data_IF_940025025488
#
_entry.id   IF_940025025488
#
_cell.length_a   1.000
_cell.length_b   1.000
_cell.length_c   1.000
_cell.angle_alpha   90.00
_cell.angle_beta   90.00
_cell.angle_gamma   90.00
#
_symmetry.space_group_name_H-M   'P 1'
#
loop_
_entity.id
_entity.type
_entity.pdbx_description
1 polymer ?
#
# COMPACT_ATOMS: atom_id res chain seq x y z
N UNK A 1 17.01 -11.77 34.71
CA UNK A 1 17.14 -10.58 33.97
C UNK A 1 16.24 -10.93 33.17
N UNK A 2 14.88 -10.44 32.96
CA UNK A 2 14.37 -10.28 31.70
C UNK A 2 14.65 -9.33 30.80
N UNK A 3 15.06 -9.75 29.50
CA UNK A 3 15.56 -8.25 28.47
C UNK A 3 14.28 -8.45 27.45
N UNK A 4 13.28 -7.43 27.23
CA UNK A 4 12.16 -6.92 26.37
C UNK A 4 13.17 -6.24 24.96
N UNK A 5 12.98 -7.34 23.77
CA UNK A 5 13.60 -6.61 22.89
C UNK A 5 11.98 -5.86 22.21
N UNK A 6 12.01 -4.46 21.95
CA UNK A 6 10.91 -3.89 21.32
C UNK A 6 11.43 -3.44 20.12
N UNK A 7 10.36 -3.50 18.69
CA UNK A 7 10.75 -1.95 18.06
C UNK A 7 9.60 -1.18 18.24
N UNK A 8 9.55 0.01 17.96
CA UNK A 8 8.48 0.87 17.47
C UNK A 8 8.92 1.42 16.38
N UNK A 9 7.93 1.95 15.61
CA UNK A 9 7.66 2.50 14.01
C UNK A 9 6.12 2.99 13.92
N UNK A 10 5.78 4.21 12.75
CA UNK A 10 4.33 4.09 12.13
C UNK A 10 4.13 3.70 11.01
N UNK A 11 3.12 2.78 10.96
CA UNK A 11 2.84 2.94 9.98
C UNK A 11 1.28 2.57 9.63
N UNK A 12 0.78 2.07 8.30
CA UNK A 12 -0.25 2.23 8.38
C UNK A 12 -1.10 0.74 8.62
N UNK A 13 -2.24 0.66 8.91
CA UNK A 13 -3.19 -0.52 8.93
C UNK A 13 -4.47 -0.60 9.31
N UNK A 14 -4.74 -1.77 8.83
CA UNK A 14 -6.17 -2.20 8.30
C UNK A 14 -6.83 -3.39 9.35
N UNK A 15 -7.69 -3.04 9.84
CA UNK A 15 -8.50 -3.96 10.55
C UNK A 15 -10.08 -4.28 10.00
N UNK A 16 -10.47 -5.45 10.77
CA UNK A 16 -11.64 -6.55 9.82
C UNK A 16 -12.26 -6.53 11.23
N UNK A 17 -13.67 -6.91 10.86
CA UNK A 17 -14.57 -7.72 11.65
C UNK A 17 -15.59 -6.54 12.28
N UNK A 18 -15.83 -6.95 13.70
CA UNK A 18 -15.56 -8.05 14.34
C UNK A 18 -15.89 -9.48 14.17
N UNK A 19 -15.29 -10.49 14.63
CA UNK A 19 -16.03 -11.92 14.66
C UNK A 19 -16.14 -12.59 15.92
N UNK A 20 -16.68 -13.17 15.74
CA UNK A 20 -17.13 -13.89 17.09
C UNK A 20 -16.17 -14.80 17.93
N UNK A 21 -15.91 -15.81 16.53
CA UNK A 21 -14.73 -16.67 17.68
C UNK A 21 -13.06 -16.20 16.99
N UNK A 22 -12.16 -16.53 17.44
CA UNK A 22 -10.50 -16.58 17.07
C UNK A 22 -9.84 -17.52 15.82
N UNK A 23 -11.25 -18.66 15.97
CA UNK A 23 -11.20 -19.63 14.69
C UNK A 23 -11.12 -18.84 13.19
N UNK A 24 -12.71 -18.55 13.25
CA UNK A 24 -13.11 -17.43 12.49
C UNK A 24 -12.25 -15.89 11.72
N UNK A 25 -12.07 -15.49 13.08
CA UNK A 25 -10.74 -14.66 12.73
C UNK A 25 -9.69 -14.83 11.83
N UNK A 26 -8.99 -15.82 11.99
CA UNK A 26 -8.48 -16.69 11.50
C UNK A 26 -8.52 -17.35 10.56
N UNK A 27 -9.34 -18.05 10.35
CA UNK A 27 -9.38 -18.74 8.90
C UNK A 27 -9.74 -17.43 7.69
N UNK A 28 -10.64 -16.41 8.14
CA UNK A 28 -10.67 -14.74 7.44
C UNK A 28 -9.56 -14.25 7.04
N UNK A 29 -8.71 -14.42 8.46
CA UNK A 29 -6.94 -13.48 7.68
C UNK A 29 -6.60 -14.16 7.11
N UNK A 30 -5.98 -15.52 6.91
CA UNK A 30 -5.11 -16.27 6.31
C UNK A 30 -6.13 -16.61 4.93
N UNK A 31 -7.30 -16.58 4.68
CA UNK A 31 -7.96 -16.48 3.02
C UNK A 31 -7.73 -14.98 3.14
N UNK A 32 -7.54 -14.08 3.50
CA UNK A 32 -7.98 -12.59 3.21
C UNK A 32 -6.02 -12.16 2.80
N UNK A 33 -5.33 -12.60 3.44
CA UNK A 33 -3.37 -13.09 3.34
C UNK A 33 -3.42 -13.51 2.02
N UNK A 34 -4.29 -14.68 1.92
CA UNK A 34 -3.48 -15.36 0.17
C UNK A 34 -4.36 -14.35 -0.91
N UNK A 35 -5.25 -14.31 -0.74
CA UNK A 35 -6.30 -13.22 -1.62
C UNK A 35 -5.20 -11.72 -1.95
N UNK A 36 -4.67 -11.16 -0.71
CA UNK A 36 -4.04 -10.21 -0.93
C UNK A 36 -2.52 -10.40 -2.14
N UNK A 37 -1.88 -11.91 -1.46
CA UNK A 37 -0.73 -12.16 -2.49
C UNK A 37 -0.91 -12.46 -4.12
N UNK A 38 -2.40 -12.83 -4.47
CA UNK A 38 -2.74 -13.34 -5.74
C UNK A 38 -3.15 -11.83 -6.26
N UNK A 39 -3.86 -11.05 -5.77
CA UNK A 39 -4.06 -9.82 -6.53
C UNK A 39 -3.09 -8.54 -6.28
N UNK A 40 -2.37 -8.47 -5.30
CA UNK A 40 -1.56 -7.61 -5.20
C UNK A 40 -0.50 -7.85 -5.60
N UNK A 41 0.07 -8.95 -6.35
CA UNK A 41 1.82 -9.08 -6.66
C UNK A 41 2.64 -8.83 -5.69
N UNK A 42 2.27 -8.17 -4.62
CA UNK A 42 3.02 -7.68 -4.03
C UNK A 42 4.04 -8.59 -2.83
N UNK A 43 5.01 -8.53 -2.71
CA UNK A 43 6.02 -9.37 -1.94
C UNK A 43 5.27 -9.38 -0.50
N UNK A 44 5.61 -10.79 -0.06
CA UNK A 44 5.29 -11.37 1.27
C UNK A 44 5.46 -10.61 2.79
N UNK A 45 6.33 -9.86 2.38
CA UNK A 45 7.46 -9.04 3.19
C UNK A 45 6.66 -7.64 3.53
N UNK A 46 6.35 -7.21 2.62
CA UNK A 46 5.17 -5.60 2.55
C UNK A 46 4.80 -5.44 3.61
N UNK A 47 3.95 -6.86 4.62
CA UNK A 47 2.39 -6.27 5.06
C UNK A 47 3.02 -8.08 5.67
N UNK A 48 1.92 -7.33 7.38
CA UNK A 48 2.04 -8.52 8.33
C UNK A 48 0.50 -8.17 8.65
N UNK A 49 0.35 -9.27 9.54
CA UNK A 49 -0.93 -9.15 10.38
C UNK A 49 -1.21 -9.81 11.75
N UNK A 50 -1.62 -9.83 12.31
CA UNK A 50 -2.42 -10.50 13.96
C UNK A 50 -3.48 -10.16 14.25
N UNK A 51 -4.06 -11.06 15.14
CA UNK A 51 -5.66 -11.10 15.68
C UNK A 51 -5.64 -10.08 16.75
N UNK A 52 -6.29 -8.99 16.72
CA UNK A 52 -6.36 -8.15 18.17
C UNK A 52 -8.06 -8.66 18.72
N UNK A 53 -7.90 -8.88 20.30
CA UNK A 53 -9.14 -8.91 21.02
C UNK A 53 -9.94 -7.76 21.71
N UNK A 54 -10.86 -7.60 21.18
CA UNK A 54 -11.61 -6.66 21.79
C UNK A 54 -13.22 -6.63 22.32
N UNK A 55 -13.01 -6.97 23.92
CA UNK A 55 -13.72 -7.52 24.62
C UNK A 55 -13.65 -9.61 24.21
N UNK A 56 -14.85 -9.99 23.92
CA UNK A 56 -15.24 -11.07 23.69
C UNK A 56 -15.09 -11.41 21.91
N UNK A 57 -14.27 -10.53 21.22
CA UNK A 57 -14.70 -10.33 20.20
C UNK A 57 -13.21 -9.88 19.07
N UNK A 58 -13.14 -10.66 17.79
CA UNK A 58 -12.20 -11.03 17.58
C UNK A 58 -11.78 -10.02 16.25
N UNK A 59 -10.07 -9.23 15.62
CA UNK A 59 -10.62 -8.39 15.05
C UNK A 59 -8.84 -8.62 14.30
N UNK A 60 -9.09 -9.33 13.14
CA UNK A 60 -7.64 -9.48 12.37
C UNK A 60 -7.72 -7.94 11.64
N UNK A 61 -5.92 -7.64 11.76
CA UNK A 61 -5.59 -6.49 12.21
C UNK A 61 -4.46 -6.66 10.63
N UNK A 62 -4.07 -6.22 9.85
CA UNK A 62 -3.03 -5.83 8.95
C UNK A 62 -2.76 -4.76 9.21
N UNK A 63 -0.75 -4.76 8.96
CA UNK A 63 -0.14 -3.59 9.35
C UNK A 63 1.28 -3.40 8.29
N UNK A 64 1.61 -2.31 7.50
CA UNK A 64 2.48 -2.70 6.61
C UNK A 64 3.66 -2.70 7.84
N UNK A 65 4.70 -3.82 6.84
CA UNK A 65 6.05 -3.67 7.26
C UNK A 65 7.21 -2.65 7.34
N UNK A 66 7.09 -2.18 6.31
CA UNK A 66 7.70 -0.48 5.79
C UNK A 66 7.42 0.54 7.14
N UNK A 67 8.30 1.43 7.70
CA UNK A 67 7.94 2.20 8.22
C UNK A 67 7.78 3.46 7.56
N UNK A 68 6.71 4.45 8.14
CA UNK A 68 6.07 5.04 7.48
C UNK A 68 4.99 4.55 6.37
N UNK A 69 4.64 3.21 6.13
CA UNK A 69 3.82 2.92 4.91
C UNK A 69 4.38 2.42 3.37
N UNK A 70 3.54 2.14 2.35
CA UNK A 70 3.90 1.66 1.32
C UNK A 70 2.61 1.88 0.36
N UNK A 71 1.28 1.85 1.20
CA UNK A 71 -0.07 2.44 0.39
C UNK A 71 -0.69 0.97 0.24
N UNK A 72 0.19 -0.36 0.67
CA UNK A 72 -0.46 -1.43 0.27
C UNK A 72 -1.38 -2.26 0.50
N UNK A 73 -1.86 -1.49 2.27
CA UNK A 73 -3.48 -2.07 2.60
C UNK A 73 -4.04 -0.91 2.12
N UNK A 74 -3.64 0.52 1.66
CA UNK A 74 -5.04 1.24 1.30
C UNK A 74 -5.54 0.91 -0.17
N UNK A 75 -4.26 0.40 -1.44
CA UNK A 75 -4.58 -0.66 -2.46
C UNK A 75 -5.25 -1.89 -2.11
N UNK A 76 -4.72 -2.90 -0.72
CA UNK A 76 -5.72 -3.63 -0.32
C UNK A 76 -7.53 -3.31 0.04
N UNK A 77 -8.03 -2.30 0.68
CA UNK A 77 -8.70 -1.87 0.93
C UNK A 77 -9.84 -1.39 -0.21
N UNK A 78 -9.29 -0.77 -0.99
CA UNK A 78 -9.42 -0.20 -2.63
C UNK A 78 -10.17 -1.10 -3.38
N UNK A 79 -9.42 -2.52 -3.70
CA UNK A 79 -9.82 -3.59 -4.59
C UNK A 79 -10.15 -4.59 -3.36
N UNK A 80 -10.62 -4.48 -2.30
CA UNK A 80 -11.14 -5.49 -1.23
C UNK A 80 -12.19 -6.65 -2.26
N UNK A 81 -13.06 -6.27 -3.12
CA UNK A 81 -13.70 -7.52 -3.87
C UNK A 81 -12.98 -8.52 -4.63
N UNK A 82 -12.06 -7.94 -5.40
CA UNK A 82 -10.85 -8.49 -6.03
C UNK A 82 -10.42 -9.44 -5.27
N UNK A 83 -9.58 -8.70 -4.14
CA UNK A 83 -8.92 -10.08 -3.25
C UNK A 83 -10.02 -11.46 -2.19
N UNK A 84 -10.95 -10.80 -1.93
CA UNK A 84 -12.22 -11.26 -1.61
C UNK A 84 -12.53 -12.81 -2.63
N UNK A 85 -12.60 -12.47 -3.99
CA UNK A 85 -13.04 -12.95 -5.09
C UNK A 85 -11.97 -13.90 -5.44
N UNK A 86 -10.29 -13.64 -5.48
CA UNK A 86 -9.34 -14.22 -5.81
C UNK A 86 -8.94 -15.25 -4.40
N UNK A 87 -9.45 -15.10 -2.93
CA UNK A 87 -9.45 -16.00 -2.39
C UNK A 87 -10.64 -16.86 -2.32
N UNK A 88 -11.49 -16.54 -2.94
CA UNK A 88 -12.39 -18.17 -2.73
C UNK A 88 -12.31 -18.71 -4.24
N UNK A 89 -11.81 -18.58 -5.41
CA UNK A 89 -11.30 -18.91 -6.32
C UNK A 89 -10.17 -19.84 -5.88
N UNK A 90 -9.40 -19.69 -5.08
CA UNK A 90 -8.54 -20.39 -4.49
C UNK A 90 -8.46 -21.77 -3.70
N UNK A 91 -9.73 -20.96 -2.78
CA UNK A 91 -10.08 -21.89 -1.74
C UNK A 91 -11.31 -23.20 -2.64
N UNK A 92 -12.10 -22.73 -3.35
CA UNK A 92 -12.87 -23.48 -4.12
C UNK A 92 -12.41 -24.60 -4.76
N UNK A 93 -11.35 -24.05 -5.75
CA UNK A 93 -10.59 -25.03 -6.45
C UNK A 93 -9.46 -26.36 -5.83
N UNK A 94 -9.22 -25.77 -4.49
CA UNK A 94 -8.38 -26.55 -3.41
C UNK A 94 -8.99 -27.95 -2.94
N UNK A 95 -8.55 -29.42 -3.42
CA UNK A 95 -9.10 -30.40 -3.45
C UNK A 95 -8.90 -31.17 -1.53
N UNK A 96 -8.12 -30.26 -0.85
CA UNK A 96 -7.84 -30.47 0.09
C UNK A 96 -9.01 -31.06 1.73
N UNK A 97 -9.11 -31.61 2.65
CA UNK A 97 -10.08 -31.54 3.28
C UNK A 97 -10.40 -30.43 4.01
N UNK A 98 -8.70 -29.84 5.00
CA UNK A 98 -9.34 -29.17 5.86
C UNK A 98 -8.38 -27.48 5.21
N UNK A 99 -7.22 -28.06 5.36
CA UNK A 99 -6.10 -26.61 5.07
C UNK A 99 -4.68 -27.79 4.67
N UNK A 100 -4.24 -27.31 3.67
CA UNK A 100 -3.00 -27.59 2.96
C UNK A 100 -2.11 -25.78 2.48
N UNK A 101 -0.85 -26.21 1.73
CA UNK A 101 0.13 -25.41 1.77
C UNK A 101 -0.32 -24.89 0.05
N UNK A 102 -1.35 -24.98 -0.53
CA UNK A 102 -1.50 -24.77 -1.85
C UNK A 102 -3.18 -23.80 -1.11
N UNK A 103 -3.18 -23.71 -0.04
CA UNK A 103 -4.36 -22.92 0.71
C UNK A 103 -3.93 -21.71 1.48
N UNK A 104 -4.31 -22.36 3.23
CA UNK A 104 -4.49 -21.35 4.04
C UNK A 104 -3.03 -21.22 4.59
N UNK A 105 -2.60 -23.00 4.69
CA UNK A 105 -1.07 -23.09 5.13
C UNK A 105 -0.17 -22.28 4.46
N UNK A 106 0.66 -21.62 5.58
CA UNK A 106 2.43 -21.30 5.27
C UNK A 106 3.14 -21.43 6.20
N UNK A 107 4.21 -21.38 5.67
CA UNK A 107 5.57 -21.82 7.12
C UNK A 107 5.54 -20.55 8.01
N UNK A 108 4.75 -19.66 8.18
CA UNK A 108 5.24 -18.76 9.22
C UNK A 108 3.10 -18.93 9.60
N UNK A 109 2.52 -19.75 9.35
CA UNK A 109 1.59 -19.88 10.40
C UNK A 109 1.16 -21.85 11.03
N UNK A 110 2.36 -21.81 11.15
CA UNK A 110 2.49 -23.30 11.41
C UNK A 110 2.10 -23.71 12.79
N UNK A 111 1.55 -22.69 13.94
CA UNK A 111 1.17 -23.14 14.85
C UNK A 111 -0.15 -23.27 15.04
N UNK A 112 -0.49 -22.51 13.69
CA UNK A 112 -2.33 -22.37 13.65
C UNK A 112 -2.46 -23.36 12.49
N UNK A 113 -1.55 -24.52 12.40
CA UNK A 113 -1.86 -25.30 11.42
C UNK A 113 -3.48 -26.37 11.03
N UNK A 114 -3.72 -26.46 12.48
CA UNK A 114 -5.00 -27.49 13.19
C UNK A 114 -5.98 -26.56 13.70
N UNK A 115 -6.41 -25.19 13.43
CA UNK A 115 -7.16 -24.15 13.39
C UNK A 115 -7.73 -23.70 11.96
N UNK A 116 -6.98 -24.08 11.07
CA UNK A 116 -7.12 -23.42 9.70
C UNK A 116 -8.18 -24.74 8.89
N UNK A 117 -9.30 -24.20 8.39
CA UNK A 117 -9.95 -25.07 7.82
C UNK A 117 -10.52 -24.09 6.47
N UNK A 118 -10.42 -24.31 5.58
CA UNK A 118 -10.89 -24.48 4.11
C UNK A 118 -11.71 -23.58 3.54
N UNK A 119 -12.97 -24.90 4.45
CA UNK A 119 -14.61 -24.56 4.18
C UNK A 119 -15.46 -23.48 5.15
N UNK A 120 -14.62 -23.68 6.30
CA UNK A 120 -14.85 -22.31 7.20
C UNK A 120 -14.73 -21.12 6.63
N UNK A 121 -13.36 -20.93 5.80
CA UNK A 121 -13.02 -19.78 4.81
C UNK A 121 -14.29 -18.99 4.10
N UNK A 122 -14.01 -20.43 3.17
CA UNK A 122 -15.18 -20.39 1.99
C UNK A 122 -16.68 -19.33 2.86
N UNK A 123 -16.95 -20.17 4.01
CA UNK A 123 -18.42 -19.79 4.09
C UNK A 123 -18.31 -18.35 4.61
N UNK A 124 -17.33 -17.95 5.32
CA UNK A 124 -17.14 -16.88 5.92
C UNK A 124 -16.80 -15.68 4.63
N UNK A 125 -15.91 -15.80 3.35
CA UNK A 125 -16.50 -14.82 2.87
C UNK A 125 -16.83 -14.84 1.81
N UNK A 126 -17.83 -15.82 1.55
CA UNK A 126 -19.33 -16.17 0.74
C UNK A 126 -20.21 -15.08 1.37
N UNK A 127 -20.25 -15.44 2.73
CA UNK A 127 -21.68 -14.48 3.70
C UNK A 127 -20.91 -12.79 3.33
N UNK A 128 -19.78 -12.60 3.42
CA UNK A 128 -19.66 -11.26 3.19
C UNK A 128 -19.59 -10.53 1.92
N UNK A 129 -19.00 -11.91 0.78
CA UNK A 129 -19.84 -11.45 -0.66
C UNK A 129 -21.24 -10.90 -0.78
N UNK A 130 -22.16 -12.08 -0.12
CA UNK A 130 -23.49 -11.97 -0.45
C UNK A 130 -24.54 -10.98 0.61
N UNK A 131 -23.91 -10.61 1.62
CA UNK A 131 -24.14 -9.81 2.59
C UNK A 131 -23.46 -8.09 2.27
N UNK A 132 -22.82 -8.31 0.92
CA UNK A 132 -22.29 -6.85 1.27
C UNK A 132 -21.37 -6.33 2.58
N UNK A 133 -20.66 -5.64 2.57
CA UNK A 133 -19.91 -5.12 3.74
C UNK A 133 -19.72 -3.81 3.90
N UNK A 134 -20.47 -3.44 5.14
CA UNK A 134 -19.62 -1.88 5.95
C UNK A 134 -18.61 -1.11 5.59
N UNK A 135 -18.08 -0.41 5.09
CA UNK A 135 -16.51 0.08 5.95
C UNK A 135 -16.99 1.36 6.82
N UNK A 136 -16.05 1.61 7.69
CA UNK A 136 -16.10 2.60 8.24
C UNK A 136 -14.27 3.17 8.35
N UNK A 137 -14.19 4.18 8.08
CA UNK A 137 -12.62 4.80 7.82
C UNK A 137 -13.17 5.85 9.04
N UNK A 138 -12.20 5.16 9.57
CA UNK A 138 -11.76 5.86 10.63
C UNK A 138 -10.14 6.40 10.34
N UNK A 139 -10.13 8.02 9.97
CA UNK A 139 -8.86 8.10 9.92
C UNK A 139 -8.22 8.75 11.23
N UNK A 140 -7.60 8.32 12.53
CA UNK A 140 -7.19 8.69 13.40
C UNK A 140 -6.50 9.95 13.31
N UNK A 141 -6.74 11.06 13.50
CA UNK A 141 -6.09 12.41 13.76
C UNK A 141 -4.74 12.26 13.78
N UNK A 142 -3.61 12.57 12.84
CA UNK A 142 -2.42 12.28 12.62
C UNK A 142 -1.74 13.05 14.14
N UNK A 143 -1.05 11.75 14.80
CA UNK A 143 -0.64 12.46 16.07
C UNK A 143 0.57 12.62 15.82
N UNK A 144 1.63 13.87 15.80
CA UNK A 144 2.84 14.19 15.53
C UNK A 144 3.39 13.47 16.32
N UNK A 145 4.14 12.55 16.19
CA UNK A 145 5.85 11.96 16.67
C UNK A 145 6.25 12.72 16.47
N UNK A 146 7.29 13.38 17.18
CA UNK A 146 8.27 14.35 17.44
C UNK A 146 9.74 13.75 16.95
N UNK A 147 9.13 12.11 16.33
CA UNK A 147 10.46 11.59 15.98
C UNK A 147 10.60 11.38 14.09
N UNK A 148 9.26 11.78 13.59
CA UNK A 148 9.40 12.11 12.10
C UNK A 148 10.03 13.33 11.94
N UNK A 149 10.51 14.17 12.52
CA UNK A 149 11.18 15.27 12.12
C UNK A 149 12.59 14.95 11.06
N UNK A 150 13.08 14.29 11.46
CA UNK A 150 14.74 13.89 10.57
C UNK A 150 14.07 13.38 9.27
N UNK A 151 13.31 12.49 8.94
CA UNK A 151 12.53 11.92 7.48
C UNK A 151 11.90 12.58 7.05
N UNK A 152 11.72 13.71 7.37
CA UNK A 152 10.09 14.79 6.95
C UNK A 152 11.40 15.71 6.46
N UNK A 153 12.13 16.60 7.35
CA UNK A 153 13.46 17.31 6.76
C UNK A 153 14.24 16.93 5.49
N UNK A 154 14.63 15.62 5.53
CA UNK A 154 14.87 15.45 4.44
C UNK A 154 14.40 15.21 2.95
N UNK A 155 12.77 14.69 2.88
CA UNK A 155 12.22 14.31 2.15
C UNK A 155 11.56 15.63 1.57
N UNK A 156 11.26 16.58 2.60
CA UNK A 156 10.92 18.24 2.55
C UNK A 156 11.95 19.25 2.16
N UNK A 157 13.26 18.99 2.09
CA UNK A 157 14.05 19.61 1.49
C UNK A 157 14.77 19.32 -0.09
N UNK A 158 14.52 17.80 -0.01
CA UNK A 158 14.55 17.54 -1.54
C UNK A 158 13.35 18.10 -2.86
N UNK A 159 12.17 17.76 -1.90
CA UNK A 159 10.92 18.81 -3.03
C UNK A 159 11.38 20.46 -2.58
N UNK A 160 11.91 21.00 -1.60
CA UNK A 160 12.04 22.47 -1.93
C UNK A 160 13.18 22.46 -2.92
N UNK A 161 14.29 21.51 -3.21
CA UNK A 161 15.16 21.85 -3.94
C UNK A 161 14.39 21.93 -5.52
N UNK A 162 13.52 20.89 -5.48
CA UNK A 162 13.65 20.35 -7.12
C UNK A 162 12.31 21.75 -7.34
N UNK A 163 11.42 21.95 -6.11
CA UNK A 163 10.51 23.08 -7.11
C UNK A 163 11.75 24.24 -7.23
N UNK A 164 12.55 24.77 -6.91
CA UNK A 164 13.52 25.70 -6.92
C UNK A 164 14.57 25.82 -8.25
N UNK A 165 14.87 24.14 -8.51
CA UNK A 165 15.30 23.65 -9.82
C UNK A 165 14.48 23.97 -11.02
N UNK A 166 12.91 23.78 -10.78
CA UNK A 166 11.61 24.31 -11.66
C UNK A 166 11.95 25.76 -11.85
N UNK A 167 12.13 26.74 -11.06
CA UNK A 167 11.88 28.13 -11.27
C UNK A 167 13.33 28.80 -11.95
N UNK A 168 14.21 27.88 -11.93
CA UNK A 168 15.86 28.22 -12.66
C UNK A 168 15.29 28.04 -13.60
N UNK A 169 14.70 26.68 -14.37
CA UNK A 169 14.54 26.02 -15.62
C UNK A 169 13.31 26.91 -16.41
N UNK A 170 12.77 27.78 -15.54
CA UNK A 170 11.46 28.90 -16.18
C UNK A 170 10.50 27.88 -16.22
N UNK A 171 10.32 26.86 -15.25
CA UNK A 171 8.88 25.97 -15.82
C UNK A 171 7.80 26.51 -14.77
N UNK A 172 6.95 26.62 -14.92
CA UNK A 172 5.76 26.71 -14.13
C UNK A 172 5.58 26.28 -13.17
N UNK A 173 5.05 27.01 -11.98
CA UNK A 173 4.90 26.28 -10.75
C UNK A 173 3.79 25.32 -10.42
N UNK A 174 4.22 24.24 -9.87
CA UNK A 174 3.18 23.15 -9.68
C UNK A 174 2.29 23.37 -8.66
N UNK A 175 1.45 22.56 -8.94
CA UNK A 175 0.80 22.14 -7.31
C UNK A 175 1.20 21.17 -6.43
N UNK A 176 1.69 21.59 -5.40
CA UNK A 176 2.17 20.60 -4.41
C UNK A 176 1.24 19.69 -3.63
N UNK A 177 1.81 18.46 -3.67
CA UNK A 177 1.08 17.43 -2.45
C UNK A 177 -0.38 17.13 -3.27
N UNK A 178 -0.59 16.82 -4.57
CA UNK A 178 -1.90 16.67 -5.55
C UNK A 178 -2.46 15.15 -5.36
N UNK A 179 -3.66 15.08 -4.63
CA UNK A 179 -3.98 13.62 -4.37
C UNK A 179 -4.54 13.65 -5.99
N UNK A 180 -4.62 12.10 -6.40
CA UNK A 180 -4.68 11.78 -7.52
C UNK A 180 -5.34 10.00 -7.18
N UNK A 181 -6.78 10.36 -7.84
CA UNK A 181 -8.02 8.86 -7.85
C UNK A 181 -8.16 8.94 -9.26
N UNK A 182 -8.01 7.60 -9.56
CA UNK A 182 -8.15 7.21 -11.40
C UNK A 182 -8.45 5.72 -10.96
N UNK A 183 -8.74 4.97 -11.44
CA UNK A 183 -9.43 3.63 -11.64
C UNK A 183 -8.35 2.80 -10.88
N UNK A 184 -8.61 2.36 -10.32
CA UNK A 184 -7.91 1.30 -9.02
C UNK A 184 -6.80 1.81 -8.55
N UNK A 185 -6.06 3.57 -8.55
CA UNK A 185 -5.39 4.04 -7.68
C UNK A 185 -5.97 5.28 -6.92
N UNK A 186 -5.36 5.20 -5.78
CA UNK A 186 -5.45 6.55 -5.00
C UNK A 186 -3.58 6.66 -4.83
N UNK A 187 -3.44 8.23 -4.71
CA UNK A 187 -2.02 8.46 -4.26
C UNK A 187 -1.52 9.75 -4.47
N UNK A 188 -0.66 10.25 -3.62
CA UNK A 188 -0.65 11.77 -3.69
C UNK A 188 0.31 11.76 -4.38
N UNK A 189 0.95 12.97 -5.39
CA UNK A 189 2.04 13.26 -5.94
C UNK A 189 2.45 14.46 -5.39
N UNK A 190 4.12 14.39 -5.14
CA UNK A 190 4.67 15.44 -4.35
C UNK A 190 4.33 16.52 -5.25
N UNK A 191 4.13 16.70 -6.69
CA UNK A 191 4.02 17.97 -7.54
C UNK A 191 3.02 16.82 -8.53
N UNK A 192 2.19 18.16 -9.30
CA UNK A 192 1.16 17.56 -10.63
C UNK A 192 1.18 19.12 -11.04
N UNK A 193 0.89 18.91 -12.62
CA UNK A 193 0.34 19.76 -13.55
C UNK A 193 -1.01 19.46 -13.80
N UNK A 194 -2.14 19.56 -12.97
CA UNK A 194 -3.10 19.13 -13.31
C UNK A 194 -4.24 19.15 -14.72
N UNK A 195 -3.73 20.10 -15.38
CA UNK A 195 -4.29 20.56 -16.65
C UNK A 195 -3.41 19.63 -17.45
N UNK A 196 -2.26 19.25 -17.41
CA UNK A 196 -1.50 18.49 -18.67
C UNK A 196 -1.21 17.14 -17.99
N UNK A 197 -2.05 16.69 -16.66
CA UNK A 197 -2.20 15.13 -16.19
C UNK A 197 -0.56 15.11 -16.05
N UNK A 198 0.37 15.68 -15.57
CA UNK A 198 1.26 14.97 -15.03
C UNK A 198 1.47 15.36 -13.76
N UNK A 199 2.77 14.41 -13.61
CA UNK A 199 2.53 13.73 -11.85
C UNK A 199 4.03 13.34 -11.46
N UNK A 200 4.56 13.94 -10.63
CA UNK A 200 5.85 14.04 -10.11
C UNK A 200 6.11 13.34 -9.00
N UNK A 201 6.86 12.30 -8.87
CA UNK A 201 7.02 11.92 -7.25
C UNK A 201 8.56 12.17 -6.90
N UNK A 202 8.95 12.43 -5.48
CA UNK A 202 10.66 12.77 -5.12
C UNK A 202 10.26 11.63 -4.41
N UNK A 203 11.68 10.61 -5.06
CA UNK A 203 12.10 9.24 -4.43
C UNK A 203 13.26 9.46 -3.31
N UNK A 204 12.77 9.07 -2.23
CA UNK A 204 14.09 9.47 -1.03
C UNK A 204 14.86 7.92 -1.03
N UNK A 205 16.29 8.41 -0.66
CA UNK A 205 17.23 7.35 -1.05
C UNK A 205 17.35 6.34 -0.02
N UNK A 206 16.23 5.89 0.80
CA UNK A 206 15.64 5.00 1.56
C UNK A 206 14.82 3.55 0.74
N UNK A 207 14.94 3.32 -0.05
CA UNK A 207 14.30 2.95 -1.18
C UNK A 207 14.48 1.11 -1.07
N UNK A 208 13.67 0.30 -0.67
CA UNK A 208 13.22 -0.89 -0.89
C UNK A 208 12.94 -1.47 -2.08
N UNK A 209 13.80 -2.63 -2.61
CA UNK A 209 13.30 -2.91 -3.95
C UNK A 209 11.57 -3.57 -3.99
N UNK A 210 10.93 -3.56 -3.05
CA UNK A 210 9.43 -4.32 -2.86
C UNK A 210 8.58 -3.14 -3.10
N UNK A 211 9.29 -1.68 -2.85
CA UNK A 211 7.98 -0.62 -3.14
C UNK A 211 8.32 -0.29 -4.58
N UNK A 212 9.41 -0.33 -5.11
CA UNK A 212 10.01 -0.28 -6.38
C UNK A 212 8.55 -0.86 -7.84
N UNK A 213 8.60 -2.10 -6.60
CA UNK A 213 6.82 -3.13 -7.74
C UNK A 213 5.38 -2.37 -7.31
N UNK A 214 5.44 -2.28 -6.10
CA UNK A 214 4.25 -1.87 -6.02
C UNK A 214 4.47 -0.34 -6.86
N UNK A 215 4.72 0.83 -6.81
CA UNK A 215 5.42 2.10 -7.75
C UNK A 215 4.92 2.07 -9.10
N UNK A 216 5.05 0.77 -9.57
CA UNK A 216 5.44 0.57 -10.91
C UNK A 216 4.25 0.26 -11.49
N UNK A 217 3.30 -0.51 -10.50
CA UNK A 217 1.86 -0.94 -10.69
C UNK A 217 1.50 0.45 -10.68
N UNK A 218 1.31 1.31 -9.87
CA UNK A 218 0.21 2.17 -10.01
C UNK A 218 0.85 3.28 -10.98
N UNK A 219 2.07 2.96 -11.27
CA UNK A 219 2.49 3.98 -12.32
C UNK A 219 1.69 3.37 -13.91
N UNK A 220 2.06 2.45 -13.98
CA UNK A 220 1.21 1.51 -15.28
C UNK A 220 -0.33 2.25 -15.59
N UNK A 221 -1.30 1.80 -14.35
CA UNK A 221 -2.30 2.01 -14.25
C UNK A 221 -2.70 3.75 -14.49
N UNK A 222 -1.57 4.94 -13.45
CA UNK A 222 -1.88 6.35 -14.15
C UNK A 222 -2.06 6.38 -15.72
N UNK A 223 -0.62 5.99 -15.96
CA UNK A 223 -0.24 5.91 -17.35
C UNK A 223 -1.63 5.43 -17.91
N UNK A 224 -2.28 4.33 -17.83
CA UNK A 224 -3.24 4.01 -18.56
C UNK A 224 -4.91 4.77 -18.75
N UNK A 225 -4.82 5.80 -17.35
CA UNK A 225 -5.16 6.77 -17.39
C UNK A 225 -5.03 8.07 -17.24
N UNK A 226 -3.96 7.93 -18.23
CA UNK A 226 -3.79 9.59 -19.17
C UNK A 226 -2.56 9.67 -18.60
N UNK A 227 -2.31 10.00 -17.56
CA UNK A 227 -1.42 10.67 -16.35
C UNK A 227 0.22 10.09 -17.35
N UNK A 228 0.79 11.72 -17.84
CA UNK A 228 2.45 11.48 -18.02
C UNK A 228 3.19 11.25 -16.20
N UNK A 229 3.92 10.91 -15.53
CA UNK A 229 4.68 10.36 -14.53
C UNK A 229 5.73 10.18 -14.96
N UNK A 230 6.74 10.94 -13.47
CA UNK A 230 7.78 11.42 -13.60
C UNK A 230 8.61 10.61 -11.80
N UNK A 231 9.56 9.85 -11.91
CA UNK A 231 9.64 9.51 -10.64
C UNK A 231 11.12 10.10 -10.82
N UNK A 232 11.50 10.77 -9.50
CA UNK A 232 12.75 11.25 -9.46
C UNK A 232 13.57 10.91 -8.26
N UNK A 233 14.74 10.51 -8.36
CA UNK A 233 15.69 10.32 -6.87
C UNK A 233 16.34 11.17 -6.43
N UNK A 234 15.84 11.12 -5.23
CA UNK A 234 16.52 12.74 -4.60
C UNK A 234 17.97 12.95 -4.89
N UNK A 235 18.81 11.72 -5.28
CA UNK A 235 20.22 12.08 -5.35
C UNK A 235 20.58 12.77 -6.70
N UNK A 236 19.33 12.04 -7.63
CA UNK A 236 19.57 12.90 -8.85
C UNK A 236 19.68 14.37 -9.13
N UNK A 237 19.17 14.96 -7.78
CA UNK A 237 18.65 16.42 -8.21
C UNK A 237 20.28 17.22 -7.55
N UNK A 238 21.09 16.33 -7.43
CA UNK A 238 22.41 17.15 -7.31
C UNK A 238 23.27 17.06 -8.84
N UNK A 239 22.60 15.86 -9.81
CA UNK A 239 23.79 16.08 -11.03
C UNK A 239 23.06 16.67 -11.95
N UNK A 240 23.80 18.16 -12.92
CA UNK A 240 23.16 19.01 -13.11
C UNK A 240 22.25 18.41 -14.55
N UNK A 241 23.25 17.59 -14.95
CA UNK A 241 23.25 16.68 -16.47
C UNK A 241 21.69 15.86 -16.35
N UNK A 242 21.48 15.31 -15.00
CA UNK A 242 20.31 14.85 -14.93
C UNK A 242 18.75 15.87 -14.99
N UNK A 243 19.53 16.65 -13.77
CA UNK A 243 18.28 17.54 -13.56
C UNK A 243 17.81 18.34 -15.03
N UNK A 244 18.82 18.46 -15.64
CA UNK A 244 18.69 19.25 -17.28
C UNK A 244 17.91 18.41 -18.26
N UNK A 245 17.97 16.93 -17.98
CA UNK A 245 17.40 16.25 -18.87
C UNK A 245 15.84 15.66 -18.08
N UNK A 246 15.34 15.80 -17.01
CA UNK A 246 14.02 15.88 -16.05
C UNK A 246 13.51 16.90 -16.74
N UNK A 247 13.95 18.51 -16.75
CA UNK A 247 13.34 19.87 -16.90
C UNK A 247 13.22 19.74 -18.43
N UNK A 248 13.95 19.01 -19.23
CA UNK A 248 13.75 19.52 -20.87
C UNK A 248 12.56 18.04 -20.69
N UNK A 249 12.15 17.18 -20.37
CA UNK A 249 11.06 16.00 -20.27
C UNK A 249 10.01 16.74 -19.73
N UNK A 250 9.55 17.75 -18.58
CA UNK A 250 8.73 18.05 -18.17
C UNK A 250 8.51 18.73 -18.82
N UNK A 251 9.33 19.83 -19.30
CA UNK A 251 8.56 21.09 -20.61
C UNK A 251 8.47 20.62 -21.61
N UNK A 252 8.56 19.41 -22.26
CA UNK A 252 7.91 18.52 -23.37
C UNK A 252 6.61 17.80 -23.18
N UNK A 253 6.57 17.66 -21.92
CA UNK A 253 4.61 17.05 -21.50
C UNK A 253 3.71 18.18 -21.18
N UNK A 254 4.27 19.40 -20.58
CA UNK A 254 3.59 20.30 -20.34
C UNK A 254 3.46 21.30 -22.08
N UNK A 255 3.88 21.05 -23.15
CA UNK A 255 3.47 21.72 -24.52
C UNK A 255 2.91 21.01 -24.97
N UNK A 256 3.23 19.41 -24.50
CA UNK A 256 1.91 18.39 -25.09
C UNK A 256 0.45 18.28 -24.95
N UNK A 257 0.26 19.19 -23.42
CA UNK A 257 -0.92 19.27 -22.83
C UNK A 257 -1.80 20.57 -22.76
N UNK A 258 -1.16 21.38 -24.19
CA UNK A 258 -1.91 22.59 -24.27
C UNK A 258 -2.62 22.27 -25.81
#
# INVERSE_FOLDING_TARGET
>A
HRQLLHAHFVSDWLSFGPFGTRQEALNWMEAFRMGMAFALESGKDAWDGFIRTNGELYEPTFFETTPGGTGVLELAFEVFETITARALEQLETCACQASCYRCLRTYWNQGAHAELDRNAAIAILGHIRDSGYGAVVEIPPKRSYDDASVVKETESYAEDHFERLLLEHHLPRPTRQYEVVAVGVRTRADFAYPTGKILIYIDGAAYHADRRKLDKRQEVLLVHSGYTVFRIEAQDLEDPDIVAYYMQEISKALSKGR
#
